data_IF_448405060876
#
_entry.id   IF_448405060876
#
_cell.length_a   1.000
_cell.length_b   1.000
_cell.length_c   1.000
_cell.angle_alpha   90.00
_cell.angle_beta   90.00
_cell.angle_gamma   90.00
#
_symmetry.space_group_name_H-M   'P 1'
#
loop_
_entity.id
_entity.type
_entity.pdbx_description
1 polymer ?
#
# COMPACT_ATOMS: atom_id res chain seq x y z
N UNK A 1 23.52 -18.32 -1.13
CA UNK A 1 23.40 -18.41 0.01
C UNK A 1 23.77 -16.92 0.77
N UNK A 2 23.30 -16.14 0.92
CA UNK A 2 23.00 -14.91 1.34
C UNK A 2 23.02 -15.00 3.04
N UNK A 3 23.88 -14.40 3.80
CA UNK A 3 23.50 -14.35 4.99
C UNK A 3 23.08 -13.62 5.84
N UNK A 4 21.77 -14.06 6.69
CA UNK A 4 20.95 -13.16 7.46
C UNK A 4 21.49 -12.75 8.38
N UNK A 5 21.88 -10.99 8.92
CA UNK A 5 21.64 -10.30 9.67
C UNK A 5 20.84 -10.63 11.00
N UNK A 6 20.94 -10.98 11.99
CA UNK A 6 19.67 -10.65 13.18
C UNK A 6 20.31 -10.23 13.60
N UNK A 7 20.13 -8.73 14.72
CA UNK A 7 20.60 -8.31 15.46
C UNK A 7 19.75 -8.13 16.64
N UNK A 8 19.99 -9.12 18.21
CA UNK A 8 19.13 -9.16 18.86
C UNK A 8 19.37 -7.77 20.34
N UNK A 9 18.79 -6.63 20.20
CA UNK A 9 18.32 -6.10 20.90
C UNK A 9 17.77 -5.99 22.41
N UNK A 10 18.46 -6.40 23.07
CA UNK A 10 18.61 -6.86 24.98
C UNK A 10 17.93 -5.69 25.12
N UNK A 11 16.80 -5.38 26.20
CA UNK A 11 16.56 -4.21 26.71
C UNK A 11 16.42 -4.33 28.35
N UNK A 12 17.20 -3.83 29.05
CA UNK A 12 17.42 -4.38 30.55
C UNK A 12 15.79 -3.50 30.95
N UNK A 13 15.02 -4.46 31.98
CA UNK A 13 13.55 -3.35 32.58
C UNK A 13 14.76 -2.74 34.32
N UNK A 14 14.11 -1.56 34.20
CA UNK A 14 14.33 -1.07 35.59
C UNK A 14 13.24 0.31 35.66
N UNK A 15 12.72 0.07 36.70
CA UNK A 15 11.10 1.01 37.04
C UNK A 15 12.03 1.00 38.35
N UNK A 16 11.45 1.98 39.20
CA UNK A 16 10.20 2.33 40.02
C UNK A 16 9.94 4.25 40.04
N UNK A 17 8.95 4.52 39.83
CA UNK A 17 7.51 5.16 40.57
C UNK A 17 8.20 6.78 40.65
N UNK A 18 7.72 7.34 40.46
CA UNK A 18 7.50 8.76 40.58
C UNK A 18 6.50 9.41 39.85
N UNK A 19 5.08 10.49 40.55
CA UNK A 19 4.30 10.97 39.39
C UNK A 19 4.60 12.96 39.50
N UNK A 20 4.11 12.75 37.76
CA UNK A 20 3.97 13.78 37.78
C UNK A 20 2.92 14.19 36.38
N UNK A 21 2.11 14.62 36.28
CA UNK A 21 1.12 15.33 35.23
C UNK A 21 2.33 15.95 34.24
N UNK A 22 2.37 15.87 32.89
CA UNK A 22 2.16 17.14 32.17
C UNK A 22 1.95 16.77 30.65
N UNK A 23 1.00 17.30 30.13
CA UNK A 23 0.87 17.24 28.47
C UNK A 23 1.77 17.43 27.62
N UNK A 24 2.88 16.67 27.07
CA UNK A 24 3.75 16.90 26.13
C UNK A 24 2.79 16.60 24.61
N UNK A 25 2.56 17.64 24.05
CA UNK A 25 2.29 17.94 22.78
C UNK A 25 3.40 16.83 22.01
N UNK A 26 3.26 15.89 21.41
CA UNK A 26 4.89 15.26 20.36
C UNK A 26 4.38 16.22 19.03
N UNK A 27 5.42 17.15 19.56
CA UNK A 27 6.30 18.07 18.15
C UNK A 27 6.61 16.63 17.30
N UNK A 28 5.76 16.39 16.41
CA UNK A 28 6.49 15.92 15.11
C UNK A 28 6.99 16.88 14.14
N UNK A 29 8.67 16.22 13.77
CA UNK A 29 9.54 16.70 13.23
C UNK A 29 9.15 17.63 11.97
N UNK A 30 9.70 19.00 12.00
CA UNK A 30 9.07 20.00 10.85
C UNK A 30 9.76 19.81 10.10
N UNK A 31 9.39 18.59 8.63
CA UNK A 31 10.32 18.68 7.01
C UNK A 31 9.85 19.45 6.43
N UNK A 32 10.60 20.26 6.01
CA UNK A 32 10.64 21.33 4.83
C UNK A 32 10.54 21.17 4.01
N UNK A 33 9.34 21.24 3.20
CA UNK A 33 9.35 20.83 1.37
C UNK A 33 8.09 22.38 1.35
N UNK A 34 8.56 22.68 0.10
CA UNK A 34 8.04 24.29 0.03
C UNK A 34 6.53 23.92 -0.96
N UNK A 35 5.72 23.58 0.28
CA UNK A 35 3.92 23.58 0.15
C UNK A 35 3.36 23.35 1.63
N UNK A 36 3.83 24.27 2.13
CA UNK A 36 2.91 24.95 3.57
C UNK A 36 1.44 24.62 3.48
N UNK A 37 1.17 24.37 3.84
CA UNK A 37 -0.65 24.35 4.37
C UNK A 37 -1.59 23.40 3.25
N UNK A 38 0.03 22.48 2.96
CA UNK A 38 -1.09 21.64 1.41
C UNK A 38 -1.08 20.20 1.81
N UNK A 39 -1.70 20.01 1.65
CA UNK A 39 -1.54 18.07 2.31
C UNK A 39 -0.58 17.33 1.02
N UNK A 40 -0.21 16.43 1.52
CA UNK A 40 0.77 15.36 0.57
C UNK A 40 0.44 14.96 -0.69
N UNK A 41 -1.03 15.12 -0.86
CA UNK A 41 -1.50 14.59 -2.01
C UNK A 41 -1.17 16.00 -2.80
N UNK A 42 -1.90 17.27 -2.86
CA UNK A 42 -1.84 18.34 -2.86
C UNK A 42 -0.95 18.68 -3.27
N UNK A 43 0.75 18.05 -2.55
CA UNK A 43 1.94 19.08 -2.55
C UNK A 43 2.55 18.20 -3.89
N UNK A 44 1.87 16.66 -4.14
CA UNK A 44 2.46 16.06 -5.44
C UNK A 44 2.10 16.36 -6.70
N UNK A 45 1.03 17.19 -6.90
CA UNK A 45 -0.20 17.38 -7.77
C UNK A 45 0.73 18.56 -8.51
N UNK A 46 0.47 18.26 -9.91
CA UNK A 46 0.69 19.18 -10.71
C UNK A 46 -0.39 20.31 -11.27
N UNK A 47 -0.40 21.54 -10.28
CA UNK A 47 -1.16 22.41 -10.65
C UNK A 47 -2.33 22.67 -9.65
N UNK A 48 -3.37 23.24 -9.44
CA UNK A 48 -4.64 23.71 -8.35
C UNK A 48 -5.31 22.65 -8.39
N UNK A 49 -5.90 21.81 -9.03
CA UNK A 49 -6.29 20.29 -9.12
C UNK A 49 -5.63 19.18 -8.23
N UNK A 50 -6.02 19.01 -7.17
CA UNK A 50 -5.61 17.81 -6.29
C UNK A 50 -5.85 16.47 -7.45
N UNK A 51 -4.96 15.02 -7.13
CA UNK A 51 -5.63 14.07 -7.57
C UNK A 51 -6.83 13.37 -6.88
N UNK A 52 -7.52 12.88 -7.00
CA UNK A 52 -8.89 12.71 -6.56
C UNK A 52 -8.15 11.07 -5.63
N UNK A 53 -8.53 11.03 -4.49
CA UNK A 53 -7.57 9.96 -3.22
C UNK A 53 -8.74 8.49 -3.59
N UNK A 54 -8.10 7.67 -2.93
CA UNK A 54 -8.85 6.15 -2.95
C UNK A 54 -10.57 6.68 -3.13
N UNK A 55 -11.31 5.91 -3.79
CA UNK A 55 -12.81 6.18 -3.21
C UNK A 55 -13.52 5.71 -1.79
N UNK A 56 -14.43 6.02 -1.36
CA UNK A 56 -14.85 5.47 -0.17
C UNK A 56 -16.05 4.50 -1.01
N UNK A 57 -16.43 2.93 -0.10
CA UNK A 57 -17.28 2.20 -0.75
C UNK A 57 -18.34 2.04 0.76
N UNK A 58 -19.44 1.54 0.36
CA UNK A 58 -20.68 1.88 1.24
C UNK A 58 -20.65 -0.08 1.75
N UNK A 59 -19.97 -1.47 0.47
CA UNK A 59 -20.23 -2.42 0.81
C UNK A 59 -18.61 -3.17 0.73
N UNK A 60 -18.34 -4.28 1.31
CA UNK A 60 -16.63 -5.27 0.63
C UNK A 60 -16.90 -5.25 -0.70
N UNK A 61 -17.93 -5.62 -1.24
CA UNK A 61 -18.12 -6.03 -2.79
C UNK A 61 -17.93 -5.11 -3.67
N UNK A 62 -18.30 -3.80 -3.33
CA UNK A 62 -18.06 -2.95 -4.11
C UNK A 62 -16.43 -2.35 -4.18
N UNK A 63 -15.82 -2.19 -3.16
CA UNK A 63 -14.17 -2.06 -2.22
C UNK A 63 -13.42 -3.36 -3.53
N UNK A 64 -13.91 -4.70 -3.49
CA UNK A 64 -13.37 -6.01 -3.61
C UNK A 64 -13.38 -5.51 -4.97
N UNK A 65 -14.66 -5.72 -6.15
CA UNK A 65 -14.54 -5.49 -7.51
C UNK A 65 -13.55 -3.85 -7.68
N UNK A 66 -13.82 -3.02 -7.43
CA UNK A 66 -12.90 -1.82 -7.73
C UNK A 66 -11.60 -2.12 -7.50
N UNK A 67 -10.67 -3.18 -6.42
CA UNK A 67 -9.81 -3.04 -6.12
C UNK A 67 -9.03 -4.45 -7.45
N UNK A 68 -10.00 -4.93 -7.64
CA UNK A 68 -9.83 -6.36 -8.64
C UNK A 68 -9.16 -5.89 -9.88
N UNK A 69 -10.25 -4.83 -10.33
CA UNK A 69 -9.98 -3.83 -11.84
C UNK A 69 -9.24 -3.28 -11.74
N UNK A 70 -8.78 -2.15 -10.97
CA UNK A 70 -7.65 -1.92 -10.24
C UNK A 70 -6.22 -2.62 -10.49
N UNK A 71 -5.83 -4.20 -10.26
CA UNK A 71 -5.38 -4.67 -10.16
C UNK A 71 -5.22 -5.08 -11.59
N UNK A 72 -6.17 -5.49 -12.05
CA UNK A 72 -6.12 -6.33 -13.99
C UNK A 72 -5.32 -4.68 -14.53
N UNK A 73 -6.22 -3.51 -14.58
CA UNK A 73 -5.03 -2.21 -15.08
C UNK A 73 -3.77 -1.99 -14.38
N UNK A 74 -3.09 -2.32 -13.66
CA UNK A 74 -1.87 -2.10 -13.26
C UNK A 74 -1.13 -3.47 -13.87
N UNK A 75 -1.64 -4.60 -14.10
CA UNK A 75 -0.93 -5.37 -14.84
C UNK A 75 -1.13 -4.98 -17.22
N UNK A 76 -1.85 -4.89 -17.00
CA UNK A 76 -1.99 -4.50 -18.24
C UNK A 76 -0.90 -3.32 -18.75
N UNK A 77 -1.31 -1.97 -17.94
CA UNK A 77 0.24 -1.21 -17.73
C UNK A 77 1.47 -1.87 -17.58
N UNK A 78 2.11 -2.82 -16.50
CA UNK A 78 3.41 -3.76 -17.01
C UNK A 78 3.62 -4.05 -18.17
N UNK A 79 2.57 -4.67 -18.96
CA UNK A 79 2.84 -5.44 -20.51
C UNK A 79 2.70 -4.50 -21.10
N UNK A 80 2.13 -3.06 -21.29
CA UNK A 80 2.33 -1.97 -22.09
C UNK A 80 3.81 -1.50 -22.11
N UNK A 81 4.38 -1.37 -20.99
CA UNK A 81 5.72 -0.95 -20.30
C UNK A 81 7.17 -1.86 -20.72
N UNK A 82 6.37 -3.35 -21.27
CA UNK A 82 7.51 -4.16 -21.50
C UNK A 82 8.01 -4.58 -19.89
N UNK A 83 7.52 -4.45 -18.72
CA UNK A 83 7.74 -5.57 -17.90
C UNK A 83 7.52 -6.77 -17.11
N UNK A 84 7.36 -7.49 -18.51
CA UNK A 84 6.94 -9.08 -18.49
C UNK A 84 8.00 -9.64 -18.65
N UNK A 85 8.19 -10.48 -18.24
CA UNK A 85 9.05 -11.58 -18.06
C UNK A 85 8.85 -13.28 -17.64
N UNK A 86 8.10 -14.04 -19.05
CA UNK A 86 8.07 -14.99 -19.41
C UNK A 86 6.83 -15.24 -18.77
N UNK A 87 6.77 -15.91 -17.11
CA UNK A 87 5.90 -16.55 -16.35
C UNK A 87 6.06 -15.71 -15.21
N UNK A 88 7.18 -14.90 -14.90
CA UNK A 88 7.61 -14.47 -13.32
C UNK A 88 6.20 -12.93 -13.31
N UNK A 89 6.54 -12.99 -12.03
CA UNK A 89 5.64 -11.58 -11.76
C UNK A 89 4.13 -11.98 -10.89
N UNK A 90 3.78 -11.17 -9.81
CA UNK A 90 2.73 -11.40 -9.41
C UNK A 90 2.47 -10.34 -8.90
N UNK A 91 1.27 -9.64 -8.47
CA UNK A 91 0.61 -8.92 -7.50
C UNK A 91 -0.20 -9.48 -6.28
N UNK A 92 -0.28 -9.29 -5.48
CA UNK A 92 -1.22 -9.27 -4.41
C UNK A 92 -1.83 -8.39 -3.31
N UNK A 93 -3.16 -8.42 -3.05
CA UNK A 93 -3.93 -7.26 -3.09
C UNK A 93 -5.01 -7.95 -1.73
N UNK A 94 -5.02 -7.40 -0.21
CA UNK A 94 -5.66 -7.75 0.43
C UNK A 94 -7.20 -7.65 0.48
N UNK A 95 -7.76 -8.98 0.68
CA UNK A 95 -9.50 -9.02 0.93
C UNK A 95 -10.15 -7.88 1.51
N UNK A 96 -11.33 -6.78 1.35
CA UNK A 96 -11.39 -5.68 1.91
C UNK A 96 -12.64 -6.31 2.93
N UNK A 97 -12.82 -8.32 3.08
CA UNK A 97 -13.65 -8.59 4.09
C UNK A 97 -13.03 -9.39 4.98
N UNK A 98 -12.12 -10.73 4.15
CA UNK A 98 -11.13 -11.24 4.86
C UNK A 98 -9.87 -11.05 5.38
N UNK A 99 -8.63 -10.00 6.60
CA UNK A 99 -7.70 -10.33 6.08
C UNK A 99 -6.81 -10.72 6.46
N UNK A 100 -7.05 -12.12 6.55
CA UNK A 100 -5.82 -13.57 6.25
C UNK A 100 -6.33 -13.84 4.88
N UNK A 101 -6.80 -13.21 3.88
CA UNK A 101 -7.19 -13.78 2.16
C UNK A 101 -6.11 -12.61 1.58
N UNK A 102 -5.98 -13.24 0.28
CA UNK A 102 -5.18 -12.03 -0.41
C UNK A 102 -5.48 -12.81 -2.37
N UNK A 103 -5.97 -11.64 -3.03
CA UNK A 103 -6.31 -11.77 -4.60
C UNK A 103 -4.50 -11.65 -4.89
N UNK A 104 -4.98 -12.88 -6.20
CA UNK A 104 -3.54 -13.35 -6.93
C UNK A 104 -3.93 -12.99 -8.48
N UNK A 105 -2.83 -12.75 -8.93
CA UNK A 105 -3.15 -12.91 -10.30
C UNK A 105 -2.59 -14.51 -10.63
N UNK A 106 -3.82 -15.25 -11.49
CA UNK A 106 -3.66 -16.73 -11.98
C UNK A 106 -2.35 -17.00 -12.44
N UNK A 107 -1.89 -18.05 -12.64
CA UNK A 107 -0.38 -18.55 -13.15
C UNK A 107 -0.81 -18.68 -14.70
N UNK A 108 0.58 -17.83 -15.26
CA UNK A 108 0.68 -18.40 -16.97
C UNK A 108 0.00 -17.68 -17.66
N UNK A 109 -1.32 -16.81 -17.21
CA UNK A 109 -2.08 -15.31 -17.83
C UNK A 109 -1.31 -14.98 -18.09
N UNK A 110 -0.61 -14.31 -19.49
CA UNK A 110 -0.33 -12.49 -20.35
C UNK A 110 -1.08 -11.46 -19.38
N UNK A 111 -0.04 -11.01 -18.32
CA UNK A 111 -0.78 -9.34 -17.73
C UNK A 111 -1.01 -8.73 -18.96
N UNK A 112 -1.14 -8.31 -20.31
CA UNK A 112 -2.20 -8.12 -21.22
C UNK A 112 -3.53 -8.42 -21.04
N UNK A 113 -3.56 -9.71 -20.79
CA UNK A 113 -4.83 -10.04 -21.13
C UNK A 113 -6.00 -10.35 -19.56
N UNK A 114 -5.20 -10.19 -18.17
CA UNK A 114 -5.99 -10.13 -16.91
C UNK A 114 -7.12 -9.27 -17.30
N UNK A 115 -7.82 -9.69 -16.96
CA UNK A 115 -9.62 -8.86 -16.55
C UNK A 115 -9.91 -9.05 -14.90
N UNK A 116 -10.59 -8.72 -14.16
CA UNK A 116 -10.78 -8.36 -12.85
C UNK A 116 -11.08 -10.01 -12.49
N UNK A 117 -12.13 -10.86 -13.45
CA UNK A 117 -12.91 -12.32 -13.27
C UNK A 117 -11.71 -12.84 -12.86
N UNK A 118 -10.23 -12.75 -13.36
CA UNK A 118 -9.56 -14.06 -13.82
C UNK A 118 -8.75 -13.87 -12.41
N UNK A 119 -8.78 -13.22 -11.59
CA UNK A 119 -7.94 -13.08 -10.48
C UNK A 119 -8.51 -13.95 -9.54
N UNK A 120 -7.45 -14.36 -8.71
CA UNK A 120 -7.96 -15.80 -7.51
C UNK A 120 -7.55 -15.37 -6.35
N UNK A 121 -8.83 -16.25 -5.73
CA UNK A 121 -8.53 -15.45 -3.76
C UNK A 121 -7.80 -16.88 -3.21
#
# INVERSE_FOLDING_TARGET
>A
MSPTAVTEITVPVNNPIAKSKEDQQKTEPQHVHGGEGLTALQAISHGGIALPGIPSFTSHELKRQWQLEHMAGAFRIWARHGYTEGMSGHISVRDPEHANAFWTNPLAVHFGMLKASDMIL
#
